data_IF_849690658765
#
_entry.id   IF_849690658765
#
_cell.length_a   1.000
_cell.length_b   1.000
_cell.length_c   1.000
_cell.angle_alpha   90.00
_cell.angle_beta   90.00
_cell.angle_gamma   90.00
#
_symmetry.space_group_name_H-M   'P 1'
#
loop_
_entity.id
_entity.type
_entity.pdbx_description
1 polymer ?
#
# COMPACT_ATOMS: atom_id res chain seq x y z
N UNK A 1 -3.49 -8.30 -22.48
CA UNK A 1 -3.32 -9.35 -22.21
C UNK A 1 -2.29 -9.78 -20.80
N UNK A 2 -2.75 -10.66 -20.11
CA UNK A 2 -1.80 -10.67 -18.61
C UNK A 2 -0.32 -10.63 -18.67
N UNK A 3 -0.34 -11.87 -19.95
CA UNK A 3 1.13 -11.98 -19.92
C UNK A 3 2.10 -10.93 -20.65
N UNK A 4 1.63 -9.50 -21.23
CA UNK A 4 2.12 -8.76 -21.52
C UNK A 4 2.11 -7.24 -20.55
N UNK A 5 1.31 -7.60 -19.57
CA UNK A 5 1.21 -6.52 -18.39
C UNK A 5 2.23 -7.28 -17.02
N UNK A 6 2.23 -8.52 -17.16
CA UNK A 6 3.56 -9.08 -16.01
C UNK A 6 5.25 -8.56 -17.02
N UNK A 7 5.17 -8.65 -18.20
CA UNK A 7 6.67 -8.59 -19.23
C UNK A 7 6.67 -6.85 -19.08
N UNK A 8 5.90 -6.13 -18.66
CA UNK A 8 6.25 -4.43 -18.83
C UNK A 8 6.18 -4.26 -16.90
N UNK A 9 5.69 -5.03 -15.88
CA UNK A 9 5.80 -4.79 -14.75
C UNK A 9 7.44 -5.16 -14.19
N UNK A 10 7.84 -6.51 -15.09
CA UNK A 10 9.04 -6.57 -14.53
C UNK A 10 9.79 -5.86 -15.09
N UNK A 11 9.65 -5.37 -16.41
CA UNK A 11 10.50 -4.47 -16.77
C UNK A 11 10.89 -2.86 -15.94
N UNK A 12 9.64 -2.71 -15.40
CA UNK A 12 9.53 -1.39 -14.66
C UNK A 12 10.40 -2.10 -13.23
N UNK A 13 9.89 -3.43 -12.97
CA UNK A 13 10.87 -3.60 -11.69
C UNK A 13 12.07 -3.26 -11.76
N UNK A 14 13.00 -3.81 -13.10
CA UNK A 14 14.37 -3.37 -13.06
C UNK A 14 14.63 -2.15 -12.80
N UNK A 15 14.30 -0.97 -13.32
CA UNK A 15 14.09 0.34 -13.63
C UNK A 15 14.09 0.56 -11.93
N UNK A 16 13.19 0.30 -11.25
CA UNK A 16 13.04 0.90 -10.23
C UNK A 16 13.74 0.42 -9.11
N UNK A 17 14.21 -1.63 -9.07
CA UNK A 17 15.59 -1.67 -8.62
C UNK A 17 16.68 -0.61 -8.77
N UNK A 18 17.21 -0.31 -9.92
CA UNK A 18 17.90 0.63 -10.25
C UNK A 18 18.01 1.87 -9.20
N UNK A 19 16.98 2.34 -9.64
CA UNK A 19 16.38 3.70 -8.57
C UNK A 19 16.96 3.61 -7.26
N UNK A 20 16.31 2.42 -6.68
CA UNK A 20 16.36 2.02 -5.40
C UNK A 20 18.35 1.80 -5.29
N UNK A 21 18.54 1.28 -5.99
CA UNK A 21 20.40 0.91 -5.83
C UNK A 21 21.04 2.41 -5.80
N UNK A 22 20.39 3.59 -6.47
CA UNK A 22 21.13 4.26 -6.48
C UNK A 22 20.74 5.59 -5.54
N UNK A 23 19.89 5.60 -5.00
CA UNK A 23 19.15 6.19 -3.62
C UNK A 23 18.83 5.20 -2.89
N UNK A 24 19.08 4.31 -1.91
CA UNK A 24 18.46 2.72 -1.21
C UNK A 24 17.52 4.08 -0.07
N UNK A 25 17.36 5.07 0.19
CA UNK A 25 17.32 5.82 1.20
C UNK A 25 15.85 6.82 0.98
N UNK A 26 15.81 6.68 -0.05
CA UNK A 26 14.61 7.21 -1.27
C UNK A 26 13.21 6.32 -0.41
N UNK A 27 12.03 6.53 -0.21
CA UNK A 27 11.23 6.53 0.40
C UNK A 27 9.95 6.27 -0.60
N UNK A 28 10.03 6.92 -1.36
CA UNK A 28 8.98 7.11 -3.01
C UNK A 28 9.82 5.83 -3.72
N UNK A 29 11.10 5.91 -4.33
CA UNK A 29 11.24 4.43 -4.64
C UNK A 29 10.73 3.27 -4.19
N UNK A 30 11.14 3.08 -2.58
CA UNK A 30 10.71 1.90 -2.15
C UNK A 30 9.40 1.43 -1.93
N UNK A 31 8.53 2.48 -1.93
CA UNK A 31 7.42 2.47 -1.90
C UNK A 31 6.62 1.78 -3.57
N UNK A 32 7.72 2.29 -4.70
CA UNK A 32 7.47 2.62 -6.18
C UNK A 32 7.45 0.82 -5.86
N UNK A 33 8.91 0.38 -5.53
CA UNK A 33 9.42 -1.40 -5.70
C UNK A 33 8.58 -2.40 -5.05
N UNK A 34 8.00 -2.00 -3.12
CA UNK A 34 6.77 -2.68 -2.78
C UNK A 34 5.84 -3.19 -3.39
N UNK A 35 5.21 -1.74 -4.43
CA UNK A 35 4.03 -1.70 -5.37
C UNK A 35 4.48 -2.81 -6.25
N UNK A 36 5.36 -2.44 -6.61
CA UNK A 36 5.43 -3.59 -7.88
C UNK A 36 5.69 -4.60 -7.54
N UNK A 37 6.44 -4.82 -6.88
CA UNK A 37 6.19 -6.44 -5.96
C UNK A 37 4.51 -6.93 -5.66
N UNK A 38 4.24 -6.73 -4.90
CA UNK A 38 2.41 -6.23 -4.80
C UNK A 38 1.87 -7.25 -6.13
N UNK A 39 2.16 -6.37 -7.18
CA UNK A 39 1.28 -6.35 -8.35
C UNK A 39 1.85 -7.56 -9.50
N UNK A 40 3.17 -7.65 -8.93
CA UNK A 40 3.63 -9.62 -9.38
C UNK A 40 3.13 -10.45 -8.53
N UNK A 41 2.35 -10.62 -7.08
CA UNK A 41 2.13 -11.38 -6.17
C UNK A 41 3.18 -11.68 -5.41
N UNK A 42 4.78 -11.13 -5.49
CA UNK A 42 5.48 -11.43 -4.50
C UNK A 42 5.47 -10.19 -2.83
N UNK A 43 4.78 -11.07 -2.23
CA UNK A 43 4.15 -10.63 -1.02
C UNK A 43 4.62 -10.12 -0.24
N UNK A 44 5.90 -10.85 0.67
CA UNK A 44 6.87 -10.84 1.31
C UNK A 44 7.58 -9.74 1.20
N UNK A 45 8.16 -9.86 -0.41
CA UNK A 45 9.17 -8.81 -1.15
C UNK A 45 8.69 -7.42 -0.93
N UNK A 46 7.19 -7.70 -0.85
CA UNK A 46 6.29 -6.67 -1.02
C UNK A 46 6.29 -6.08 0.39
N UNK A 47 6.22 -6.12 1.35
CA UNK A 47 6.37 -5.97 2.66
C UNK A 47 7.19 -5.35 3.40
N UNK A 48 8.40 -6.23 2.95
CA UNK A 48 9.77 -5.52 3.44
C UNK A 48 9.89 -4.42 3.05
N UNK A 49 9.63 -4.00 1.55
CA UNK A 49 10.00 -2.32 0.71
C UNK A 49 9.21 -1.56 1.01
N UNK A 50 7.61 -1.64 1.37
CA UNK A 50 6.49 -0.85 1.91
C UNK A 50 6.82 -0.76 3.28
N UNK A 51 7.69 -1.52 3.96
CA UNK A 51 7.57 -1.15 5.44
C UNK A 51 8.79 -0.51 5.77
N UNK A 52 9.80 -0.47 4.68
CA UNK A 52 10.79 0.45 4.73
C UNK A 52 9.94 2.08 4.03
N UNK A 53 9.62 1.94 2.88
CA UNK A 53 9.08 3.17 3.00
C UNK A 53 8.26 3.58 3.99
N UNK A 54 7.58 3.32 4.83
CA UNK A 54 6.80 3.57 5.69
C UNK A 54 7.90 4.13 6.88
N UNK A 55 8.82 4.08 7.02
CA UNK A 55 9.82 4.23 7.88
C UNK A 55 10.77 5.90 7.29
N UNK A 56 10.69 5.62 6.07
CA UNK A 56 11.11 6.95 5.50
C UNK A 56 10.35 8.00 5.45
N UNK A 57 8.68 7.40 4.97
CA UNK A 57 8.02 8.69 4.71
C UNK A 57 6.62 8.20 5.20
N UNK A 58 6.99 8.32 6.58
CA UNK A 58 5.74 8.01 7.47
C UNK A 58 4.75 8.41 7.38
N UNK A 59 4.54 9.67 6.99
CA UNK A 59 3.17 10.77 6.59
C UNK A 59 2.73 10.38 5.53
N UNK A 60 3.27 9.52 4.57
CA UNK A 60 2.43 9.25 3.16
C UNK A 60 1.44 8.59 3.29
N UNK A 61 0.35 8.90 2.80
CA UNK A 61 -0.65 8.54 3.08
C UNK A 61 -1.07 7.20 1.95
N UNK A 62 -0.23 7.41 1.09
CA UNK A 62 -0.29 6.05 -0.18
C UNK A 62 0.67 4.61 0.15
N UNK A 63 1.61 5.28 0.81
CA UNK A 63 2.53 4.23 1.69
C UNK A 63 1.37 3.63 2.71
N UNK A 64 0.43 3.87 3.40
CA UNK A 64 0.12 3.50 4.21
C UNK A 64 -1.41 2.77 3.34
N UNK A 65 -1.90 3.12 2.50
CA UNK A 65 -2.67 3.16 1.97
C UNK A 65 -2.45 1.03 0.81
N UNK A 66 -0.91 1.14 0.54
CA UNK A 66 -0.65 -0.32 0.10
C UNK A 66 0.08 -0.63 0.64
N UNK A 67 0.26 -0.84 2.17
CA UNK A 67 0.24 -1.84 3.41
C UNK A 67 -1.55 -2.27 3.56
N UNK A 68 -2.50 -1.36 3.52
CA UNK A 68 -3.27 -1.94 3.97
C UNK A 68 -4.08 -2.75 2.41
N UNK A 69 -3.95 -2.72 1.97
CA UNK A 69 -4.35 -3.72 0.33
C UNK A 69 -2.79 -4.83 0.14
N UNK A 70 -1.85 -4.33 0.61
CA UNK A 70 -1.37 -5.74 1.03
C UNK A 70 -0.94 -6.78 2.15
N UNK A 71 -1.45 -6.26 3.56
CA UNK A 71 -2.44 -6.83 4.74
C UNK A 71 -3.97 -7.68 4.05
N UNK A 72 -4.62 -7.17 3.54
CA UNK A 72 -5.84 -7.64 3.01
C UNK A 72 -6.00 -8.51 2.25
N UNK A 73 -4.33 -8.30 1.19
CA UNK A 73 -4.57 -9.66 0.58
C UNK A 73 -4.13 -10.84 0.97
N UNK A 74 -2.96 -10.60 1.95
CA UNK A 74 -2.54 -11.51 2.88
C UNK A 74 -3.22 -12.14 4.07
N UNK A 75 -4.82 -11.95 3.82
CA UNK A 75 -5.76 -12.45 4.99
C UNK A 75 -4.94 -11.50 6.69
N UNK A 76 -4.03 -10.85 6.55
CA UNK A 76 -4.60 -10.18 7.68
C UNK A 76 -4.99 -8.62 7.96
N UNK A 77 -6.36 -8.91 8.06
CA UNK A 77 -7.17 -8.03 8.19
C UNK A 77 -7.25 -6.74 9.30
N UNK A 78 -6.81 -7.44 10.34
CA UNK A 78 -6.80 -6.15 11.37
C UNK A 78 -5.64 -5.04 10.57
N UNK A 79 -4.98 -6.00 10.57
CA UNK A 79 -3.60 -4.93 10.17
C UNK A 79 -3.68 -3.70 8.51
N UNK A 80 -4.75 -4.18 7.92
CA UNK A 80 -5.01 -3.80 6.88
C UNK A 80 -6.33 -2.44 7.06
N UNK A 81 -7.11 -2.75 8.30
CA UNK A 81 -7.63 -1.42 8.70
C UNK A 81 -6.87 -0.59 9.80
N UNK A 82 -5.76 -1.05 10.13
CA UNK A 82 -4.95 -0.04 10.83
C UNK A 82 -4.21 0.84 9.81
N UNK A 83 -3.61 0.15 8.83
CA UNK A 83 -3.36 0.59 7.69
C UNK A 83 -3.60 1.54 7.04
N UNK A 84 -5.14 1.30 6.72
CA UNK A 84 -6.01 2.40 5.90
C UNK A 84 -6.51 3.51 6.99
N UNK A 85 -7.00 3.20 8.37
CA UNK A 85 -7.02 4.57 9.38
C UNK A 85 -5.75 5.72 9.47
N UNK A 86 -4.83 5.36 9.40
CA UNK A 86 -3.25 5.63 9.02
C UNK A 86 -3.25 6.82 7.99
N UNK A 87 -3.66 5.84 6.54
CA UNK A 87 -4.01 6.78 5.45
C UNK A 87 -4.86 7.77 5.48
N UNK A 88 -6.09 7.45 6.36
CA UNK A 88 -6.90 8.53 6.30
C UNK A 88 -6.57 9.70 6.89
N UNK A 89 -6.04 9.41 7.77
CA UNK A 89 -5.32 10.77 9.03
C UNK A 89 -4.53 11.00 8.50
N UNK A 90 -3.53 10.78 7.47
CA UNK A 90 -2.78 11.63 6.80
C UNK A 90 -3.51 12.53 5.79
N UNK A 91 -4.48 11.68 4.99
CA UNK A 91 -5.09 12.91 3.82
C UNK A 91 -5.90 13.59 4.43
N UNK A 92 -6.33 13.58 5.69
CA UNK A 92 -6.92 14.61 6.44
C UNK A 92 -5.88 16.12 7.01
N UNK A 93 -4.74 15.79 7.07
CA UNK A 93 -3.66 16.39 7.72
C UNK A 93 -3.26 17.13 6.34
N UNK A 94 -2.95 16.69 5.25
CA UNK A 94 -2.67 16.73 3.74
C UNK A 94 -3.90 18.64 3.50
N UNK A 95 -2.91 19.52 3.22
CA UNK A 95 -3.70 20.52 2.11
C UNK A 95 -4.70 20.24 1.52
N UNK A 96 -6.06 20.33 1.75
CA UNK A 96 -7.33 19.61 0.79
C UNK A 96 -7.26 20.17 -0.48
N UNK A 97 -6.60 21.01 -1.02
CA UNK A 97 -6.23 21.23 -2.37
C UNK A 97 -5.05 20.29 -2.88
N UNK A 98 -4.62 19.78 -2.25
CA UNK A 98 -3.62 18.76 -3.16
C UNK A 98 -3.67 16.94 -2.82
N UNK A 99 -4.98 16.67 -2.15
CA UNK A 99 -5.34 15.62 -2.46
C UNK A 99 -6.86 15.41 -3.55
N UNK A 100 -6.33 14.80 -3.91
CA UNK A 100 -7.99 13.98 -4.63
C UNK A 100 -8.57 13.67 -3.92
N UNK A 101 -10.43 14.03 -3.88
CA UNK A 101 -10.77 13.51 -2.71
C UNK A 101 -11.24 11.89 -2.82
N UNK A 102 -10.64 11.17 -4.70
CA UNK A 102 -11.21 10.63 -4.64
C UNK A 102 -10.29 8.94 -4.42
N UNK A 103 -9.49 9.33 -3.51
CA UNK A 103 -8.35 8.32 -2.78
C UNK A 103 -9.03 8.60 -1.63
N UNK A 104 -9.09 9.18 -0.53
CA UNK A 104 -9.87 8.52 0.76
C UNK A 104 -10.77 8.48 0.44
N UNK A 105 -11.79 8.39 -0.14
CA UNK A 105 -12.69 7.85 -0.19
C UNK A 105 -12.82 6.62 -1.05
N UNK A 106 -12.03 6.48 -1.62
CA UNK A 106 -11.68 4.89 -2.40
C UNK A 106 -11.40 3.99 -0.84
N UNK A 107 -10.49 4.37 0.13
CA UNK A 107 -9.87 3.89 0.78
C UNK A 107 -10.82 3.41 2.25
N UNK A 108 -11.54 4.76 2.71
CA UNK A 108 -13.01 4.22 2.96
C UNK A 108 -13.75 3.30 3.36
N UNK A 109 -14.21 2.92 2.15
CA UNK A 109 -14.67 2.08 1.56
C UNK A 109 -14.36 0.31 1.66
N UNK A 110 -12.96 0.56 1.58
CA UNK A 110 -11.98 -0.70 1.69
C UNK A 110 -12.10 -0.91 3.52
N UNK A 111 -12.08 0.68 4.14
CA UNK A 111 -11.62 -0.09 5.61
C UNK A 111 -13.65 0.14 6.01
N UNK A 112 -14.42 0.58 5.64
CA UNK A 112 -15.50 -0.08 6.10
C UNK A 112 -16.08 -1.55 5.98
N UNK A 113 -15.59 -2.38 4.69
CA UNK A 113 -15.70 -3.25 4.42
C UNK A 113 -14.41 -4.29 5.20
N UNK A 114 -13.24 -3.93 5.81
CA UNK A 114 -12.91 -4.67 6.51
C UNK A 114 -13.29 -4.67 7.87
N UNK A 115 -14.35 -3.73 8.43
CA UNK A 115 -14.24 -3.77 9.90
C UNK A 115 -15.68 -4.43 9.94
N UNK A 116 -16.75 -4.40 8.95
CA UNK A 116 -17.88 -5.79 8.62
C UNK A 116 -17.51 -6.67 8.64
N UNK A 117 -16.64 -7.13 8.39
CA UNK A 117 -15.79 -8.91 7.99
C UNK A 117 -15.26 -8.73 9.57
N UNK A 118 -14.99 -7.99 9.98
CA UNK A 118 -14.18 -8.33 11.41
C UNK A 118 -15.03 -8.22 12.72
N UNK A 119 -15.71 -7.49 12.51
CA UNK A 119 -17.51 -7.88 13.53
C UNK A 119 -18.04 -9.06 12.94
N UNK A 120 -17.93 -9.41 11.89
CA UNK A 120 -18.92 -10.59 11.51
C UNK A 120 -18.24 -11.69 12.44
N UNK A 121 -16.42 -11.95 12.04
CA UNK A 121 -15.84 -12.78 12.82
C UNK A 121 -16.06 -12.99 14.10
N UNK A 122 -15.85 -11.56 14.76
CA UNK A 122 -16.31 -11.62 16.07
C UNK A 122 -17.51 -11.81 17.12
N UNK A 123 -18.18 -12.23 15.90
CA UNK A 123 -19.46 -12.44 16.15
C UNK A 123 -20.14 -13.62 16.62
N UNK A 124 -19.00 -14.31 15.45
CA UNK A 124 -19.61 -15.86 15.12
C UNK A 124 -18.66 -16.81 16.48
N UNK A 125 -17.94 -15.97 17.20
CA UNK A 125 -17.06 -16.18 18.36
C UNK A 125 -18.04 -16.61 19.61
#
# INVERSE_FOLDING_TARGET
MLADQNMKLEEALGYIKRAVDLDPANGAYLDSLGWAYFRLGKFELAEDNLLKASQKINTDPTVQDHLGDLYQKTGRLKLAATHWERALTEWNRTVAAEVDPADPARVQKKLDSARMKLAKEEGAK
#
